data_IF_071233432431
#
_entry.id   IF_071233432431
#
_cell.length_a   1.000
_cell.length_b   1.000
_cell.length_c   1.000
_cell.angle_alpha   90.00
_cell.angle_beta   90.00
_cell.angle_gamma   90.00
#
_symmetry.space_group_name_H-M   'P 1'
#
loop_
_entity.id
_entity.type
_entity.pdbx_description
1 polymer ?
#
# COMPACT_ATOMS: atom_id res chain seq x y z
N UNK A 1 -6.27 13.72 18.48
CA UNK A 1 -6.58 12.33 19.08
C UNK A 1 -7.23 12.85 20.30
N UNK A 2 -8.48 12.05 20.50
CA UNK A 2 -8.91 11.95 22.12
C UNK A 2 -7.81 10.74 22.94
N UNK A 3 -7.49 10.99 24.15
CA UNK A 3 -6.98 9.81 25.08
C UNK A 3 -7.90 8.69 25.55
N UNK A 4 -9.20 8.67 25.39
CA UNK A 4 -9.84 7.78 25.50
C UNK A 4 -9.87 6.54 24.28
N UNK A 5 -9.37 7.39 23.34
CA UNK A 5 -9.81 6.11 21.98
C UNK A 5 -8.33 5.53 22.04
N UNK A 6 -7.52 6.12 22.57
CA UNK A 6 -5.89 5.65 22.77
C UNK A 6 -6.26 4.26 23.95
N UNK A 7 -6.87 4.48 24.89
CA UNK A 7 -6.33 4.12 25.87
C UNK A 7 -7.38 2.37 25.51
N UNK A 8 -8.81 2.98 25.08
CA UNK A 8 -9.56 1.65 24.58
C UNK A 8 -8.83 0.63 23.25
N UNK A 9 -7.86 1.24 22.29
CA UNK A 9 -7.16 0.54 21.21
C UNK A 9 -6.08 -0.03 22.29
N UNK A 10 -5.25 0.57 22.88
CA UNK A 10 -4.50 -0.47 23.94
C UNK A 10 -4.64 -1.81 24.45
N UNK A 11 -6.30 -1.85 24.80
CA UNK A 11 -6.49 -2.65 25.40
C UNK A 11 -6.75 -4.02 24.56
N UNK A 12 -7.48 -3.80 23.54
CA UNK A 12 -7.97 -4.49 22.07
C UNK A 12 -6.57 -4.71 21.72
N UNK A 13 -5.70 -4.03 21.21
CA UNK A 13 -4.03 -4.47 20.83
C UNK A 13 -3.68 -5.43 21.78
N UNK A 14 -3.63 -5.56 23.19
CA UNK A 14 -2.93 -6.14 24.24
C UNK A 14 -3.62 -7.93 24.16
N UNK A 15 -5.27 -7.69 23.72
CA UNK A 15 -6.06 -8.76 23.42
C UNK A 15 -5.65 -9.65 22.28
N UNK A 16 -5.44 -8.79 21.07
CA UNK A 16 -4.62 -9.42 20.13
C UNK A 16 -3.52 -9.75 20.04
N UNK A 17 -2.35 -9.43 20.73
CA UNK A 17 -1.27 -9.92 20.98
C UNK A 17 -1.19 -11.13 22.04
N UNK A 18 -2.21 -11.66 23.05
CA UNK A 18 -2.46 -12.91 23.56
C UNK A 18 -3.25 -13.56 22.60
N UNK A 19 -3.39 -13.68 21.42
CA UNK A 19 -4.33 -14.50 20.57
C UNK A 19 -3.56 -15.25 20.01
N UNK A 20 -4.08 -16.79 20.21
CA UNK A 20 -3.30 -18.21 19.66
C UNK A 20 -4.07 -18.40 18.24
N UNK A 21 -5.35 -17.96 18.11
CA UNK A 21 -5.90 -17.89 16.30
C UNK A 21 -6.40 -17.12 16.30
N UNK A 22 -6.14 -16.29 14.80
CA UNK A 22 -6.86 -14.87 14.20
C UNK A 22 -8.35 -15.70 14.16
N UNK A 23 -8.57 -16.83 13.53
CA UNK A 23 -10.42 -17.17 13.54
C UNK A 23 -11.17 -16.87 14.82
N UNK A 24 -10.39 -17.15 15.70
CA UNK A 24 -11.29 -17.14 17.37
C UNK A 24 -12.32 -16.12 17.30
N UNK A 25 -13.61 -16.69 17.89
CA UNK A 25 -14.37 -15.63 18.20
C UNK A 25 -14.22 -14.59 19.13
N UNK A 26 -13.21 -14.38 20.33
CA UNK A 26 -12.57 -13.38 20.66
C UNK A 26 -11.79 -12.25 20.25
N UNK A 27 -10.96 -12.84 19.36
CA UNK A 27 -10.05 -12.30 18.37
C UNK A 27 -11.25 -11.52 17.42
N UNK A 28 -11.59 -12.23 16.28
CA UNK A 28 -12.52 -11.27 15.83
C UNK A 28 -13.13 -10.22 16.12
N UNK A 29 -13.66 -11.03 17.65
CA UNK A 29 -14.37 -9.60 18.43
C UNK A 29 -13.50 -8.71 18.28
N UNK A 30 -12.12 -8.41 19.24
CA UNK A 30 -10.92 -7.51 19.45
C UNK A 30 -11.11 -6.92 17.37
N UNK A 31 -10.64 -7.32 16.78
CA UNK A 31 -10.77 -6.80 15.09
C UNK A 31 -11.67 -5.66 15.20
N UNK A 32 -13.16 -6.09 15.12
CA UNK A 32 -14.04 -5.76 14.99
C UNK A 32 -14.33 -4.59 16.05
N UNK A 33 -14.05 -4.27 16.89
CA UNK A 33 -13.38 -3.24 18.22
C UNK A 33 -12.59 -1.98 17.60
N UNK A 34 -11.34 -2.41 17.22
CA UNK A 34 -10.46 -1.59 16.83
C UNK A 34 -10.96 -1.52 15.63
N UNK A 35 -11.80 -1.68 14.58
CA UNK A 35 -12.20 -1.26 13.36
C UNK A 35 -13.26 0.16 13.57
N UNK A 36 -14.50 -0.25 14.42
CA UNK A 36 -15.06 0.40 15.29
C UNK A 36 -14.27 1.63 15.77
N UNK A 37 -13.23 1.99 16.21
CA UNK A 37 -12.59 2.96 16.61
C UNK A 37 -12.22 4.12 15.29
N UNK A 38 -12.24 4.09 14.06
CA UNK A 38 -12.08 4.28 12.76
C UNK A 38 -10.95 4.87 13.03
N UNK A 39 -10.43 5.87 12.22
CA UNK A 39 -9.17 6.50 11.67
C UNK A 39 -8.13 6.79 12.60
N UNK A 40 -8.28 6.76 14.40
CA UNK A 40 -8.10 6.46 15.94
C UNK A 40 -7.17 5.71 16.33
N UNK A 41 -7.82 4.67 15.30
CA UNK A 41 -6.77 3.43 15.71
C UNK A 41 -5.91 2.85 14.78
N UNK A 42 -5.52 3.60 13.30
CA UNK A 42 -4.58 3.60 12.58
C UNK A 42 -3.20 3.28 13.39
N UNK A 43 -2.86 4.67 14.25
CA UNK A 43 -1.56 4.88 14.61
C UNK A 43 -1.10 3.64 15.58
N UNK A 44 -2.00 3.48 16.23
CA UNK A 44 -1.45 2.48 17.94
C UNK A 44 -1.54 1.43 17.13
N UNK A 45 -2.41 0.91 15.76
CA UNK A 45 -2.41 -0.58 15.25
C UNK A 45 -0.89 -0.58 14.93
N UNK A 46 -0.58 0.27 14.30
CA UNK A 46 0.70 0.55 13.36
C UNK A 46 2.03 0.28 14.05
N UNK A 47 2.03 0.80 15.30
CA UNK A 47 2.83 0.75 16.13
C UNK A 47 3.22 -0.65 16.71
N UNK A 48 2.07 -1.06 17.29
CA UNK A 48 1.93 -2.43 17.72
C UNK A 48 2.61 -3.78 16.59
N UNK A 49 2.43 -3.16 15.07
CA UNK A 49 3.23 -4.54 14.06
C UNK A 49 4.88 -4.10 14.27
N UNK A 50 5.57 -3.34 15.53
CA UNK A 50 6.79 -3.44 15.21
C UNK A 50 7.26 -4.75 16.30
N UNK A 51 6.23 -5.02 16.94
CA UNK A 51 7.12 -6.27 17.80
C UNK A 51 5.87 -7.23 17.98
N UNK A 52 5.05 -7.47 16.79
CA UNK A 52 4.01 -8.48 16.94
C UNK A 52 4.41 -9.78 16.71
N UNK A 53 4.23 -11.06 17.08
CA UNK A 53 4.06 -12.11 16.58
C UNK A 53 3.54 -12.24 15.19
N UNK A 54 3.45 -13.67 14.60
CA UNK A 54 3.05 -14.18 13.85
C UNK A 54 1.56 -13.86 13.57
N UNK A 55 0.91 -14.27 14.69
CA UNK A 55 -0.67 -14.14 15.04
C UNK A 55 -1.16 -13.24 15.22
N UNK A 56 -0.60 -12.19 15.78
CA UNK A 56 -0.94 -10.52 15.93
C UNK A 56 -0.75 -9.46 14.44
N UNK A 57 0.21 -10.35 13.95
CA UNK A 57 0.57 -9.61 12.81
C UNK A 57 -0.66 -9.58 11.92
N UNK A 58 -0.91 -10.86 11.98
CA UNK A 58 -1.95 -11.28 10.82
C UNK A 58 -3.10 -10.21 11.09
N UNK A 59 -3.39 -10.26 12.46
CA UNK A 59 -4.91 -9.52 13.12
C UNK A 59 -4.89 -8.38 12.67
N UNK A 60 -3.57 -7.99 13.29
CA UNK A 60 -3.40 -6.23 12.64
C UNK A 60 -3.37 -5.67 11.35
N UNK A 61 -2.67 -6.67 10.40
CA UNK A 61 -2.99 -6.46 9.02
C UNK A 61 -5.05 -6.37 8.90
N UNK A 62 -5.44 -7.37 9.30
CA UNK A 62 -6.67 -7.59 8.95
C UNK A 62 -7.68 -6.01 9.78
N UNK A 63 -7.27 -5.39 10.86
CA UNK A 63 -7.87 -4.78 11.27
C UNK A 63 -7.24 -3.57 10.51
N UNK A 64 -6.25 -3.07 10.12
CA UNK A 64 -5.68 -1.86 9.20
C UNK A 64 -6.39 -2.17 7.64
N UNK A 65 -6.41 -3.22 6.95
CA UNK A 65 -7.18 -3.72 5.59
C UNK A 65 -8.91 -3.01 6.00
N UNK A 66 -9.22 -2.73 6.84
CA UNK A 66 -10.47 -2.43 7.08
C UNK A 66 -10.64 -0.95 7.50
N UNK A 67 -9.44 -0.39 7.77
CA UNK A 67 -10.06 0.99 8.09
C UNK A 67 -8.83 1.75 6.86
N UNK A 68 -8.83 0.75 6.23
CA UNK A 68 -7.53 1.82 4.59
C UNK A 68 -8.76 2.10 3.88
N UNK A 69 -9.30 3.62 3.53
CA UNK A 69 -9.81 4.46 2.22
C UNK A 69 -9.26 5.56 2.08
N UNK A 70 -9.74 6.10 1.60
CA UNK A 70 -9.03 7.22 0.64
C UNK A 70 -9.25 8.85 1.77
N UNK A 71 -9.74 8.81 2.78
CA UNK A 71 -9.57 9.50 3.56
C UNK A 71 -8.76 9.24 4.74
N UNK A 72 -7.84 8.15 4.76
CA UNK A 72 -7.49 7.44 5.68
C UNK A 72 -6.04 7.18 4.95
N UNK A 73 -5.88 7.04 3.59
CA UNK A 73 -4.66 6.62 2.88
C UNK A 73 -3.50 7.21 3.56
N UNK A 74 -3.25 8.89 3.22
CA UNK A 74 -2.60 9.72 4.14
C UNK A 74 -1.79 8.59 5.26
N UNK A 75 -2.81 8.77 6.10
CA UNK A 75 -1.87 8.26 7.19
C UNK A 75 -0.89 6.71 7.06
N UNK A 76 -1.62 5.60 6.18
CA UNK A 76 -0.98 4.53 6.04
C UNK A 76 0.78 5.22 5.15
N UNK A 77 0.69 6.08 4.37
CA UNK A 77 1.82 6.33 3.89
C UNK A 77 2.80 7.07 4.72
N UNK A 78 2.28 8.02 5.62
CA UNK A 78 2.89 8.62 6.71
C UNK A 78 3.55 7.26 7.52
N UNK A 79 3.14 6.04 7.66
CA UNK A 79 3.83 4.94 8.36
C UNK A 79 4.32 4.17 7.41
N UNK A 80 4.67 4.24 6.55
CA UNK A 80 5.61 3.94 5.06
C UNK A 80 6.64 4.84 5.56
N UNK A 81 6.73 5.99 5.37
CA UNK A 81 7.51 6.61 5.68
C UNK A 81 8.32 6.78 6.89
N UNK A 82 7.86 6.57 8.29
CA UNK A 82 8.63 6.55 9.65
C UNK A 82 8.96 5.10 10.13
N UNK A 83 7.97 4.26 9.82
CA UNK A 83 7.89 3.32 10.69
C UNK A 83 9.18 2.20 10.02
N UNK A 84 9.73 1.36 11.12
CA UNK A 84 10.03 0.11 10.75
C UNK A 84 10.16 -0.68 9.93
N UNK A 85 11.15 -1.75 9.39
CA UNK A 85 11.25 -2.57 8.45
C UNK A 85 9.63 -3.62 7.89
N UNK A 86 9.44 -3.97 9.42
CA UNK A 86 7.99 -4.86 10.10
C UNK A 86 6.89 -3.83 9.39
N UNK A 87 7.73 -2.82 10.25
CA UNK A 87 5.34 -1.71 9.87
C UNK A 87 5.15 -1.39 8.40
N UNK A 88 6.52 -1.26 7.93
CA UNK A 88 6.31 -1.06 6.08
C UNK A 88 5.69 -2.44 6.18
N UNK A 89 6.37 -3.29 5.97
CA UNK A 89 5.56 -4.48 5.45
C UNK A 89 3.85 -5.35 5.75
N UNK A 90 3.81 -4.43 6.93
CA UNK A 90 2.34 -4.87 7.66
C UNK A 90 1.47 -4.37 6.72
N UNK A 91 2.19 -2.87 6.55
CA UNK A 91 1.17 -1.27 5.73
C UNK A 91 0.93 -1.62 4.50
N UNK A 92 1.83 -2.28 3.89
CA UNK A 92 1.98 -2.42 2.67
C UNK A 92 0.98 -3.85 2.07
N UNK A 93 1.06 -4.61 2.80
CA UNK A 93 0.06 -5.82 2.94
C UNK A 93 -0.87 -5.30 3.06
N UNK A 94 -1.43 -4.24 4.02
CA UNK A 94 -2.74 -4.25 4.17
C UNK A 94 -3.34 -2.89 3.16
N UNK A 95 -2.52 -2.45 2.63
CA UNK A 95 -3.31 -1.39 1.11
C UNK A 95 -3.30 -2.83 0.18
N UNK A 96 -2.09 -3.17 0.07
CA UNK A 96 -2.41 -4.53 -1.25
C UNK A 96 -3.98 -5.52 -1.01
N UNK A 97 -4.53 -5.46 -0.11
CA UNK A 97 -5.15 -6.28 0.53
C UNK A 97 -6.94 -5.56 0.30
N UNK A 98 -7.04 -4.14 0.63
CA UNK A 98 -7.62 -3.20 0.42
C UNK A 98 -8.10 -2.66 -0.75
N UNK A 99 -9.56 -2.83 -1.18
CA UNK A 99 -10.04 -2.13 -2.50
C UNK A 99 -11.16 -0.88 -2.13
N UNK A 100 -10.81 -0.30 -0.93
CA UNK A 100 -11.20 0.85 -0.44
C UNK A 100 -10.84 1.90 -0.65
N UNK A 101 -9.87 2.35 -1.60
CA UNK A 101 -9.29 3.46 -2.25
C UNK A 101 -8.77 3.69 -3.70
N UNK A 102 -8.39 4.84 -4.60
CA UNK A 102 -8.27 5.37 -5.93
C UNK A 102 -6.83 4.19 -6.08
N UNK A 103 -6.28 3.42 -6.85
CA UNK A 103 -4.94 3.03 -6.79
C UNK A 103 -4.28 3.68 -7.40
N UNK A 104 -5.15 4.92 -8.26
CA UNK A 104 -3.42 6.38 -8.47
C UNK A 104 -3.11 7.01 -7.43
N UNK A 105 -3.64 6.55 -6.24
CA UNK A 105 -3.05 7.60 -5.03
C UNK A 105 -1.51 6.77 -4.43
N UNK A 106 -1.95 5.80 -5.12
CA UNK A 106 -0.64 5.23 -4.74
C UNK A 106 0.70 5.51 -5.89
N UNK A 107 0.47 6.04 -7.35
CA UNK A 107 1.23 6.30 -8.10
C UNK A 107 1.68 8.04 -7.50
N UNK A 108 0.94 8.46 -6.79
CA UNK A 108 1.01 10.01 -6.34
C UNK A 108 1.72 9.97 -4.97
N UNK A 109 1.69 8.78 -4.31
CA UNK A 109 2.77 8.86 -3.20
C UNK A 109 3.95 8.23 -3.21
N UNK A 110 4.33 7.76 -4.75
CA UNK A 110 5.72 7.43 -4.88
C UNK A 110 6.74 9.02 -5.00
N UNK A 111 5.87 9.77 -5.10
CA UNK A 111 6.91 10.91 -4.92
C UNK A 111 7.02 11.48 -3.40
N UNK A 112 6.36 11.19 -2.50
CA UNK A 112 6.52 11.54 -1.05
C UNK A 112 7.99 11.39 -0.38
N UNK A 113 8.57 12.24 0.19
CA UNK A 113 10.16 12.51 0.57
C UNK A 113 10.14 11.04 1.64
N UNK A 114 10.72 10.07 1.46
CA UNK A 114 11.44 9.48 2.53
C UNK A 114 10.49 7.49 2.94
N UNK A 115 9.20 7.78 1.32
CA UNK A 115 8.60 6.91 1.47
C UNK A 115 9.51 5.44 1.26
N UNK A 116 8.76 4.53 2.01
CA UNK A 116 9.53 3.16 1.36
C UNK A 116 8.92 2.42 -0.24
N UNK A 117 9.71 3.28 -0.59
CA UNK A 117 9.27 3.09 -2.50
C UNK A 117 9.29 1.89 -3.14
N UNK A 118 10.18 0.53 -2.64
CA UNK A 118 10.21 -0.48 -3.14
C UNK A 118 9.05 -1.12 -2.39
N UNK A 119 8.37 -0.68 -1.25
CA UNK A 119 6.98 -1.65 -0.46
C UNK A 119 6.09 -1.28 -1.24
N UNK A 120 6.13 0.00 -1.67
CA UNK A 120 4.88 0.81 -2.53
C UNK A 120 4.91 0.19 -4.10
N UNK A 121 6.28 0.22 -4.72
CA UNK A 121 6.08 -0.58 -5.59
C UNK A 121 5.19 -1.60 -5.93
N UNK A 122 5.34 -2.61 -5.31
CA UNK A 122 4.94 -4.05 -4.71
C UNK A 122 3.11 -4.08 -4.58
N UNK A 123 2.52 -2.87 -3.54
CA UNK A 123 1.62 -2.75 -3.29
C UNK A 123 0.47 -2.20 -4.47
N UNK A 124 1.75 -1.44 -5.83
CA UNK A 124 1.03 -1.19 -7.08
C UNK A 124 1.26 -2.22 -7.93
N UNK A 125 2.03 -3.21 -7.51
CA UNK A 125 1.56 -4.40 -8.64
C UNK A 125 0.66 -5.13 -8.23
N UNK A 126 0.38 -5.24 -7.14
CA UNK A 126 -1.10 -5.75 -6.46
C UNK A 126 -2.06 -5.37 -6.80
N UNK A 127 -2.59 -4.15 -7.30
CA UNK A 127 -3.17 -3.14 -7.75
C UNK A 127 -3.42 -3.10 -9.34
N UNK A 128 -2.61 -3.70 -10.24
CA UNK A 128 -2.10 -3.20 -11.92
C UNK A 128 -3.27 -3.42 -12.27
N UNK A 129 -4.45 -4.39 -12.34
CA UNK A 129 -5.53 -4.55 -12.63
C UNK A 129 -6.28 -3.56 -12.70
N UNK A 130 -6.17 -2.24 -11.82
CA UNK A 130 -7.42 -1.53 -11.48
C UNK A 130 -6.45 0.16 -12.17
N UNK A 131 -5.35 -0.03 -12.52
CA UNK A 131 -4.69 0.82 -13.11
C UNK A 131 -4.53 1.04 -14.70
N UNK A 132 -4.46 2.20 -16.09
CA UNK A 132 -4.40 2.26 -17.14
C UNK A 132 -2.65 2.55 -17.03
N UNK A 133 -2.81 1.76 -18.38
CA UNK A 133 -1.13 2.12 -19.01
C UNK A 133 -1.19 3.69 -19.05
N UNK A 134 -1.39 3.94 -19.08
CA UNK A 134 -1.51 5.74 -19.32
C UNK A 134 -1.35 6.47 -18.10
N UNK A 135 -1.72 5.99 -16.55
CA UNK A 135 -1.46 6.13 -15.31
C UNK A 135 -0.29 5.92 -15.41
N UNK A 136 0.20 4.82 -15.32
CA UNK A 136 1.59 3.81 -15.05
C UNK A 136 2.57 4.91 -15.96
N UNK A 137 2.05 4.94 -16.82
CA UNK A 137 3.35 5.92 -18.02
C UNK A 137 3.46 7.20 -17.30
N UNK A 138 2.26 8.43 -16.91
CA UNK A 138 2.25 9.48 -16.80
C UNK A 138 2.97 9.03 -15.09
N UNK A 139 3.13 8.53 -14.35
CA UNK A 139 3.85 8.12 -13.00
C UNK A 139 5.15 7.57 -13.66
N UNK A 140 5.52 6.82 -14.31
CA UNK A 140 6.63 6.33 -14.42
C UNK A 140 7.81 7.36 -15.02
N UNK A 141 7.18 8.42 -15.83
CA UNK A 141 8.15 9.85 -16.47
C UNK A 141 8.63 10.62 -15.28
N UNK A 142 7.88 10.26 -13.94
CA UNK A 142 8.48 11.25 -13.29
C UNK A 142 9.45 10.90 -11.92
N UNK A 143 9.82 9.36 -12.04
CA UNK A 143 10.32 8.97 -11.36
C UNK A 143 11.83 8.79 -12.04
N UNK A 144 12.81 8.18 -10.77
CA UNK A 144 13.93 7.86 -11.55
C UNK A 144 14.07 6.81 -11.57
N UNK A 145 15.59 6.16 -12.26
CA UNK A 145 15.91 5.17 -12.90
C UNK A 145 15.49 4.02 -12.04
N UNK A 146 15.43 3.77 -11.24
CA UNK A 146 15.06 1.98 -10.62
C UNK A 146 13.77 2.29 -10.02
N UNK A 147 13.06 3.11 -10.12
CA UNK A 147 11.57 3.32 -9.76
C UNK A 147 10.68 3.06 -11.36
N UNK A 148 10.96 3.75 -12.18
CA UNK A 148 10.68 3.76 -13.47
C UNK A 148 10.90 2.54 -13.85
N UNK A 149 12.12 1.49 -13.95
CA UNK A 149 12.19 0.41 -14.51
C UNK A 149 11.04 -0.20 -13.88
N UNK A 150 10.77 -0.52 -12.60
CA UNK A 150 9.71 -1.45 -11.99
C UNK A 150 8.43 -0.75 -12.32
N UNK A 151 8.13 0.75 -12.73
CA UNK A 151 6.64 0.89 -13.22
C UNK A 151 6.57 0.26 -14.57
N UNK A 152 7.73 0.41 -15.42
CA UNK A 152 7.64 -0.14 -16.72
C UNK A 152 7.85 -1.82 -17.25
N UNK A 153 7.88 -2.48 -15.73
CA UNK A 153 7.48 -4.03 -15.55
C UNK A 153 6.36 -4.11 -15.31
N UNK A 154 5.54 -3.46 -14.38
CA UNK A 154 4.08 -3.19 -14.21
C UNK A 154 3.59 -3.43 -15.60
N UNK A 155 4.05 -2.23 -16.49
CA UNK A 155 3.28 -2.01 -17.72
C UNK A 155 3.59 -2.47 -18.68
N UNK A 156 4.42 -3.57 -18.67
CA UNK A 156 4.34 -4.48 -19.49
C UNK A 156 3.40 -5.78 -19.53
N UNK A 157 3.30 -5.84 -18.04
CA UNK A 157 2.20 -7.05 -17.53
C UNK A 157 0.76 -6.75 -18.04
N UNK A 158 0.49 -5.40 -18.07
CA UNK A 158 -0.80 -5.06 -18.36
C UNK A 158 -1.44 -4.30 -19.53
N UNK A 159 0.10 -4.07 -20.54
CA UNK A 159 -0.10 -3.75 -21.83
C UNK A 159 -1.46 -4.55 -22.75
N UNK A 160 -2.29 -4.26 -23.50
CA UNK A 160 -2.75 -4.75 -24.64
C UNK A 160 -2.33 -4.43 -26.01
N UNK A 161 -2.81 -4.95 -26.78
CA UNK A 161 -3.05 -4.41 -28.20
C UNK A 161 -3.64 -3.08 -28.43
N UNK A 162 -4.56 -2.84 -27.58
CA UNK A 162 -5.81 -1.73 -27.75
C UNK A 162 -4.37 -0.53 -27.30
N UNK A 163 -3.46 -0.29 -26.17
CA UNK A 163 -2.78 0.40 -25.60
C UNK A 163 -1.42 1.12 -26.73
N UNK A 164 -1.10 -0.27 -27.85
CA UNK A 164 -0.06 0.16 -28.95
C UNK A 164 0.01 1.14 -29.36
N UNK A 165 -1.05 2.36 -29.84
CA UNK A 165 -0.76 3.91 -30.06
C UNK A 165 -0.37 4.54 -29.34
N UNK A 166 -0.83 4.47 -28.05
CA UNK A 166 -0.18 5.47 -26.81
C UNK A 166 1.46 5.07 -26.62
N UNK A 167 1.24 3.61 -26.57
CA UNK A 167 3.23 2.96 -26.65
C UNK A 167 4.48 3.56 -27.48
N UNK A 168 3.44 3.57 -28.72
CA UNK A 168 4.37 4.00 -29.95
C UNK A 168 4.58 5.26 -30.07
N UNK A 169 3.73 6.21 -29.78
CA UNK A 169 3.80 7.59 -29.59
C UNK A 169 4.37 8.08 -28.87
N UNK A 170 5.05 7.24 -27.49
CA UNK A 170 5.69 7.51 -26.76
C UNK A 170 7.19 7.52 -27.23
N UNK A 171 7.66 6.65 -28.35
CA UNK A 171 8.69 6.33 -28.73
C UNK A 171 9.67 7.35 -29.43
N UNK A 172 8.66 8.34 -29.78
CA UNK A 172 9.30 9.78 -30.28
C UNK A 172 9.99 10.59 -29.44
N UNK A 173 9.58 10.42 -28.11
CA UNK A 173 10.04 11.07 -26.53
C UNK A 173 11.53 11.28 -26.64
N UNK A 174 12.03 11.97 -25.48
CA UNK A 174 13.77 12.60 -25.75
C UNK A 174 14.52 11.66 -24.63
N UNK A 175 13.30 10.96 -23.39
CA UNK A 175 13.72 9.94 -22.65
C UNK A 175 14.09 8.60 -23.69
N UNK A 176 15.92 8.43 -23.45
CA UNK A 176 16.15 7.23 -23.63
C UNK A 176 15.75 5.96 -23.25
N UNK A 177 15.63 5.70 -21.68
CA UNK A 177 15.30 4.80 -20.67
C UNK A 177 14.08 4.46 -20.93
N UNK A 178 13.01 5.24 -20.84
CA UNK A 178 11.96 5.05 -21.33
C UNK A 178 11.44 4.48 -22.95
N UNK A 179 12.19 4.83 -23.44
CA UNK A 179 12.15 4.38 -25.35
C UNK A 179 12.72 2.80 -24.93
N UNK A 180 13.49 2.12 -24.34
CA UNK A 180 14.09 0.69 -24.38
C UNK A 180 13.56 0.26 -23.79
N UNK A 181 12.44 0.61 -22.51
CA UNK A 181 11.56 -0.33 -22.22
C UNK A 181 10.49 -0.35 -22.99
N UNK A 182 9.99 0.71 -23.66
CA UNK A 182 8.74 0.68 -24.21
C UNK A 182 8.95 -0.45 -25.50
N UNK A 183 10.19 -0.18 -25.91
CA UNK A 183 10.56 -1.36 -27.15
C UNK A 183 10.67 -2.59 -26.90
N UNK A 184 10.92 -2.59 -25.41
CA UNK A 184 10.82 -4.03 -24.92
C UNK A 184 9.50 -4.98 -24.71
N UNK A 185 8.29 -3.85 -24.65
CA UNK A 185 6.98 -4.04 -24.10
C UNK A 185 6.09 -4.46 -25.59
N UNK A 186 6.61 -3.49 -26.61
CA UNK A 186 5.39 -3.92 -27.83
C UNK A 186 6.10 -5.24 -28.68
#
# INVERSE_FOLDING_TARGET
MSFFTNIRADRFITELRTATDVAAPATQKAIAKLRELGPGAIEPVTAALADADKIATVAYIEVLTGLVNQKTFPKFIESMVTGSPRVVAGVAWALSSSRAYPPTMLLEALGTEGVAKSALLDVITAHRTRLSVREILAAAYKQEANEKAALFRVLGELATDNDLPELVGRLNGKDPVARLHIINIL
#
